data_IF_889107722826
#
_entry.id   IF_889107722826
#
_cell.length_a   1.000
_cell.length_b   1.000
_cell.length_c   1.000
_cell.angle_alpha   90.00
_cell.angle_beta   90.00
_cell.angle_gamma   90.00
#
_symmetry.space_group_name_H-M   'P 1'
#
loop_
_entity.id
_entity.type
_entity.pdbx_description
1 polymer ?
#
# COMPACT_ATOMS: atom_id res chain seq x y z
N UNK A 1 3.83 1.99 8.75
CA UNK A 1 3.00 1.77 7.58
C UNK A 1 2.12 3.44 6.78
N UNK A 2 1.46 4.17 7.45
CA UNK A 2 0.80 4.73 6.85
C UNK A 2 1.56 5.92 6.08
N UNK A 3 2.44 6.13 5.86
CA UNK A 3 3.67 6.52 4.38
C UNK A 3 3.48 5.78 3.51
N UNK A 4 4.31 4.62 3.74
CA UNK A 4 4.19 3.33 2.52
C UNK A 4 2.49 2.93 1.83
N UNK A 5 1.28 2.89 2.95
CA UNK A 5 0.00 3.05 3.00
C UNK A 5 0.13 4.10 1.90
N UNK A 6 -0.19 5.39 1.87
CA UNK A 6 -0.92 6.57 1.76
C UNK A 6 0.27 6.78 -0.06
N UNK A 7 1.47 6.26 0.32
CA UNK A 7 2.11 6.82 -0.97
C UNK A 7 1.81 5.71 -2.31
N UNK A 8 1.77 4.31 -1.62
CA UNK A 8 1.33 3.49 -2.70
C UNK A 8 -0.53 3.68 -3.49
N UNK A 9 -1.46 4.53 -2.65
CA UNK A 9 -2.49 4.55 -2.97
C UNK A 9 -2.50 5.83 -3.79
N UNK A 10 -1.60 6.72 -3.32
CA UNK A 10 -1.67 8.11 -4.33
C UNK A 10 -0.95 7.69 -5.81
N UNK A 11 0.33 6.90 -5.41
CA UNK A 11 0.59 6.38 -6.95
C UNK A 11 -0.55 5.63 -8.08
N UNK A 12 -0.89 4.68 -7.39
CA UNK A 12 -1.96 3.29 -8.02
C UNK A 12 -2.97 5.04 -8.35
N UNK A 13 -3.31 5.83 -7.60
CA UNK A 13 -4.65 6.45 -8.29
C UNK A 13 -4.02 7.27 -9.23
N UNK A 14 -2.78 7.62 -9.15
CA UNK A 14 -2.13 8.32 -10.51
C UNK A 14 -1.75 7.70 -11.73
N UNK A 15 -1.58 6.55 -11.62
CA UNK A 15 -2.16 4.98 -12.59
C UNK A 15 -3.38 4.86 -13.26
N UNK A 16 -4.40 5.52 -12.57
CA UNK A 16 -5.56 5.26 -12.95
C UNK A 16 -6.35 3.93 -12.23
N UNK A 17 -5.90 3.84 -11.21
CA UNK A 17 -6.12 2.83 -9.79
C UNK A 17 -5.51 1.41 -10.05
N UNK A 18 -6.03 0.72 -9.51
CA UNK A 18 -5.96 -0.67 -9.68
C UNK A 18 -5.41 -1.50 -7.95
N UNK A 19 -4.30 -2.57 -8.19
CA UNK A 19 -4.16 -3.03 -6.72
C UNK A 19 -2.73 -3.38 -6.75
N UNK A 20 -2.28 -3.22 -5.68
CA UNK A 20 -0.86 -3.03 -4.69
C UNK A 20 -1.16 -3.51 -3.54
N UNK A 21 0.27 -3.66 -3.00
CA UNK A 21 0.87 -4.36 -1.60
C UNK A 21 1.48 -3.23 -0.89
N UNK A 22 1.44 -3.07 0.54
CA UNK A 22 2.63 -2.47 1.16
C UNK A 22 2.91 -3.47 2.24
N UNK A 23 4.30 -3.71 2.63
CA UNK A 23 4.17 -4.25 3.91
C UNK A 23 5.58 -3.78 4.58
N UNK A 24 5.76 -3.95 5.45
CA UNK A 24 6.92 -3.58 6.66
C UNK A 24 7.17 -4.84 7.27
N UNK A 25 8.91 -5.05 7.91
CA UNK A 25 9.09 -6.00 8.82
C UNK A 25 9.40 -4.87 10.22
N UNK A 26 9.06 -5.37 11.21
CA UNK A 26 8.99 -4.84 12.62
C UNK A 26 9.67 -5.28 13.34
N UNK A 27 10.39 -5.03 14.20
CA UNK A 27 11.41 -5.33 15.39
C UNK A 27 11.16 -6.83 16.19
N UNK A 28 11.51 -7.24 17.08
CA UNK A 28 11.33 -8.43 17.36
C UNK A 28 11.06 -9.46 16.79
N UNK A 29 11.07 -9.43 15.01
CA UNK A 29 10.25 -10.90 14.14
C UNK A 29 8.96 -10.69 13.66
N UNK A 30 8.69 -9.40 13.97
CA UNK A 30 7.27 -9.20 13.25
C UNK A 30 7.47 -8.62 11.79
N UNK A 31 5.96 -8.39 11.32
CA UNK A 31 5.42 -7.42 10.14
C UNK A 31 3.96 -7.53 10.24
N UNK A 32 3.77 -6.86 8.89
CA UNK A 32 2.65 -5.85 8.64
C UNK A 32 2.78 -6.07 6.87
N UNK A 33 1.47 -6.76 6.72
CA UNK A 33 1.20 -6.53 5.25
C UNK A 33 -0.16 -5.86 4.93
N UNK A 34 -0.61 -5.50 3.88
CA UNK A 34 -1.78 -4.82 3.67
C UNK A 34 -1.76 -4.67 2.01
N UNK A 35 -3.27 -5.30 1.58
CA UNK A 35 -3.75 -5.11 0.13
C UNK A 35 -4.31 -3.83 -0.03
N UNK A 36 -4.06 -2.77 -1.06
CA UNK A 36 -4.70 -1.57 -1.67
C UNK A 36 -5.83 -1.85 -2.46
N UNK A 37 -6.89 -1.83 -2.58
CA UNK A 37 -7.40 -1.59 -4.15
C UNK A 37 -8.15 -0.01 -4.21
N UNK A 38 -7.66 0.77 -5.11
CA UNK A 38 -7.49 1.90 -5.85
C UNK A 38 -8.97 1.27 -7.16
N UNK A 39 -9.82 2.25 -6.72
CA UNK A 39 -11.25 2.19 -7.78
C UNK A 39 -10.71 2.62 -9.15
N UNK A 40 -10.96 2.32 -10.62
CA UNK A 40 -10.48 2.54 -11.75
C UNK A 40 -11.81 3.59 -12.02
N UNK A 41 -10.92 4.75 -12.40
CA UNK A 41 -11.54 5.50 -12.80
C UNK A 41 -12.78 5.47 -14.12
#
# INVERSE_FOLDING_TARGET
GARLALHLALELKRRGGGVGAAALCGGGGQGDALILRVPTA
#
